data_IF_939905979490
#
_entry.id   IF_939905979490
#
_cell.length_a   1.000
_cell.length_b   1.000
_cell.length_c   1.000
_cell.angle_alpha   90.00
_cell.angle_beta   90.00
_cell.angle_gamma   90.00
#
_symmetry.space_group_name_H-M   'P 1'
#
loop_
_entity.id
_entity.type
_entity.pdbx_description
1 polymer ?
#
# COMPACT_ATOMS: atom_id res chain seq x y z
N UNK A 1 -4.19 -22.04 20.67
CA UNK A 1 -4.24 -20.64 22.01
C UNK A 1 -2.78 -20.50 21.15
N UNK A 2 -1.52 -20.61 21.82
CA UNK A 2 -0.31 -20.30 21.26
C UNK A 2 0.24 -20.30 19.94
N UNK A 3 -0.02 -21.02 19.04
CA UNK A 3 0.34 -20.49 17.41
C UNK A 3 -0.84 -19.57 16.95
N UNK A 4 -2.14 -19.22 17.49
CA UNK A 4 -3.07 -17.89 16.76
C UNK A 4 -2.48 -16.65 17.15
N UNK A 5 -1.95 -16.76 18.50
CA UNK A 5 -1.54 -15.25 18.94
C UNK A 5 -0.07 -15.42 18.16
N UNK A 6 1.13 -16.42 17.72
CA UNK A 6 2.24 -16.07 16.71
C UNK A 6 1.70 -15.90 15.69
N UNK A 7 1.10 -16.59 15.27
CA UNK A 7 0.11 -15.46 13.74
C UNK A 7 -0.41 -14.26 13.83
N UNK A 8 -1.35 -13.78 14.71
CA UNK A 8 -1.62 -12.36 15.04
C UNK A 8 0.05 -11.76 14.87
N UNK A 9 0.69 -12.02 16.22
CA UNK A 9 2.25 -11.10 15.92
C UNK A 9 2.70 -10.96 14.69
N UNK A 10 2.85 -12.31 13.59
CA UNK A 10 2.91 -11.70 12.23
C UNK A 10 2.68 -10.87 11.55
N UNK A 11 1.27 -11.06 11.34
CA UNK A 11 0.48 -10.43 10.93
C UNK A 11 0.53 -8.90 11.50
N UNK A 12 0.72 -8.62 12.47
CA UNK A 12 0.23 -7.08 12.99
C UNK A 12 1.95 -6.56 12.82
N UNK A 13 3.13 -7.51 12.83
CA UNK A 13 4.14 -7.02 12.73
C UNK A 13 4.76 -6.10 11.37
N UNK A 14 3.91 -7.37 10.17
CA UNK A 14 3.87 -6.81 9.02
C UNK A 14 2.84 -5.84 8.21
N UNK A 15 2.31 -5.70 9.34
CA UNK A 15 0.98 -4.20 8.75
C UNK A 15 1.91 -3.31 9.61
N UNK A 16 2.68 -3.35 10.84
CA UNK A 16 3.12 -2.06 11.77
C UNK A 16 4.84 -1.29 10.34
N UNK A 17 4.96 -2.42 9.61
CA UNK A 17 6.38 -1.90 8.97
C UNK A 17 5.68 -1.94 7.50
N UNK A 18 4.61 -2.26 7.24
CA UNK A 18 3.86 -1.39 6.03
C UNK A 18 3.52 -0.18 6.46
N UNK A 19 2.42 0.49 7.42
CA UNK A 19 2.48 1.67 8.12
C UNK A 19 2.91 2.22 8.00
N UNK A 20 4.30 1.88 8.34
CA UNK A 20 5.00 2.71 9.00
C UNK A 20 6.52 2.77 7.20
N UNK A 21 6.13 2.17 6.74
CA UNK A 21 7.26 2.68 5.25
C UNK A 21 5.78 3.58 4.34
N UNK A 22 4.99 3.49 4.49
CA UNK A 22 3.75 4.30 3.73
C UNK A 22 3.86 5.67 4.44
N UNK A 23 4.09 5.84 5.48
CA UNK A 23 4.44 7.11 6.41
C UNK A 23 5.53 8.11 5.79
N UNK A 24 6.99 6.66 6.63
CA UNK A 24 7.97 7.70 6.19
C UNK A 24 9.13 7.44 4.99
N UNK A 25 8.39 6.77 4.20
CA UNK A 25 9.13 6.33 2.63
C UNK A 25 8.46 7.05 1.42
N UNK A 26 7.21 6.20 1.44
CA UNK A 26 6.12 6.81 0.49
C UNK A 26 5.36 8.14 0.63
N UNK A 27 5.06 8.31 1.93
CA UNK A 27 4.53 9.37 2.58
C UNK A 27 4.87 11.04 1.83
N UNK A 28 6.16 11.07 1.74
CA UNK A 28 7.16 12.63 1.64
C UNK A 28 6.87 12.83 0.06
N UNK A 29 7.05 11.47 -1.01
CA UNK A 29 7.05 11.58 -2.15
C UNK A 29 5.48 12.10 -2.91
N UNK A 30 4.17 11.80 -2.00
CA UNK A 30 2.91 12.20 -2.35
C UNK A 30 2.63 14.14 -2.54
N UNK A 31 3.71 14.24 -2.12
CA UNK A 31 3.28 15.80 -1.81
C UNK A 31 3.41 16.61 -3.62
N UNK A 32 4.21 15.69 -4.22
CA UNK A 32 4.50 16.00 -6.00
C UNK A 32 3.36 15.47 -6.76
N UNK A 33 2.33 14.66 -6.85
CA UNK A 33 0.82 14.47 -7.01
C UNK A 33 0.39 16.20 -7.41
N UNK A 34 0.45 17.06 -6.62
CA UNK A 34 -0.04 18.75 -6.92
C UNK A 34 1.03 19.26 -8.16
N UNK A 35 0.37 20.10 -9.23
CA UNK A 35 0.74 20.65 -9.96
C UNK A 35 1.51 21.65 -8.71
N UNK A 36 1.51 22.59 -8.09
CA UNK A 36 2.19 23.05 -7.51
C UNK A 36 3.29 23.16 -7.07
N UNK A 37 3.31 22.11 -6.40
CA UNK A 37 4.92 21.68 -6.24
C UNK A 37 5.44 20.81 -7.00
N UNK A 38 5.13 19.98 -7.35
CA UNK A 38 5.33 19.36 -9.01
C UNK A 38 6.56 20.91 -9.59
N UNK A 39 5.47 21.89 -9.62
CA UNK A 39 6.05 23.10 -10.73
C UNK A 39 7.59 23.35 -9.97
N UNK A 40 7.42 23.88 -8.57
CA UNK A 40 8.32 24.18 -8.05
C UNK A 40 9.97 23.50 -8.03
N UNK A 41 9.86 22.30 -8.55
CA UNK A 41 10.78 21.23 -9.21
C UNK A 41 12.14 21.83 -10.13
N UNK A 42 13.13 21.66 -10.44
CA UNK A 42 13.97 21.82 -11.47
C UNK A 42 13.71 20.49 -12.09
N UNK A 43 14.18 20.62 -13.56
CA UNK A 43 14.29 19.73 -14.03
C UNK A 43 14.00 17.92 -14.08
N UNK A 44 15.82 18.37 -13.49
CA UNK A 44 16.53 17.24 -13.16
C UNK A 44 15.86 16.86 -11.48
N UNK A 45 15.44 17.23 -10.73
CA UNK A 45 14.51 16.85 -9.68
C UNK A 45 13.29 16.04 -10.01
N UNK A 46 13.03 16.53 -11.05
CA UNK A 46 11.27 16.26 -11.53
C UNK A 46 11.52 14.85 -12.05
N UNK A 47 12.31 14.12 -12.75
CA UNK A 47 13.07 12.97 -13.47
C UNK A 47 13.74 12.22 -12.53
N UNK A 48 14.37 12.68 -11.66
CA UNK A 48 15.17 12.16 -9.78
C UNK A 48 13.70 11.39 -9.11
N UNK A 49 12.63 12.51 -9.21
CA UNK A 49 11.27 12.04 -8.39
C UNK A 49 10.83 10.96 -9.42
N UNK A 50 10.43 10.80 -10.53
CA UNK A 50 9.51 9.93 -11.44
C UNK A 50 10.23 8.38 -11.15
N UNK A 51 12.14 8.74 -11.56
CA UNK A 51 13.23 7.48 -11.27
C UNK A 51 12.47 6.81 -9.98
N UNK A 52 12.76 7.41 -9.09
CA UNK A 52 12.93 7.11 -7.39
C UNK A 52 11.29 6.69 -7.06
N UNK A 53 10.53 7.33 -7.67
CA UNK A 53 8.68 6.64 -7.88
C UNK A 53 8.40 5.06 -8.28
N UNK A 54 9.40 4.74 -9.42
CA UNK A 54 9.45 4.01 -10.34
C UNK A 54 10.18 2.85 -10.03
N UNK A 55 11.45 3.08 -9.61
CA UNK A 55 11.93 2.04 -9.65
C UNK A 55 12.62 1.37 -7.70
N UNK A 56 12.10 2.17 -7.19
CA UNK A 56 12.07 2.23 -5.36
C UNK A 56 11.16 1.90 -4.79
N UNK A 57 10.20 3.52 -4.34
CA UNK A 57 8.94 3.54 -3.99
C UNK A 57 8.35 2.69 -3.83
N UNK A 58 7.71 2.59 -5.26
CA UNK A 58 6.50 1.94 -5.36
C UNK A 58 6.61 0.79 -5.11
N UNK A 59 7.62 -0.10 -6.05
CA UNK A 59 7.99 -1.83 -5.27
C UNK A 59 8.19 -1.64 -4.51
N UNK A 60 9.23 -0.86 -3.51
CA UNK A 60 8.83 -1.35 -2.35
C UNK A 60 7.52 -1.17 -1.61
N UNK A 61 6.59 -0.35 -1.65
CA UNK A 61 5.55 -0.49 -1.12
C UNK A 61 4.20 -1.44 -1.64
N UNK A 62 4.42 -1.79 -2.82
CA UNK A 62 4.15 -3.87 -2.99
C UNK A 62 4.50 -4.50 -2.13
N UNK A 63 5.99 -4.56 -2.10
CA UNK A 63 7.03 -5.48 -1.28
C UNK A 63 6.16 -5.70 -0.28
N UNK A 64 6.11 -4.46 0.79
CA UNK A 64 5.04 -4.92 1.88
C UNK A 64 3.74 -5.00 2.04
N UNK A 65 2.89 -4.52 1.23
CA UNK A 65 1.49 -5.24 0.72
C UNK A 65 1.73 -6.49 0.45
N UNK A 66 2.44 -6.98 0.30
CA UNK A 66 2.54 -8.60 -0.01
C UNK A 66 2.88 -9.09 0.78
N UNK A 67 3.90 -8.46 1.68
CA UNK A 67 4.42 -9.34 3.07
C UNK A 67 3.19 -9.45 3.95
N UNK A 68 2.46 -8.98 4.09
CA UNK A 68 1.21 -8.75 4.80
C UNK A 68 0.04 -9.46 4.01
N UNK A 69 0.08 -10.04 2.90
CA UNK A 69 -0.82 -10.55 2.27
C UNK A 69 -0.20 -12.46 2.70
N UNK A 70 1.14 -12.46 2.60
CA UNK A 70 2.11 -13.75 3.28
C UNK A 70 1.72 -13.97 4.86
N UNK A 71 1.74 -12.82 5.66
CA UNK A 71 1.31 -13.27 7.00
C UNK A 71 -0.30 -13.33 6.77
N UNK A 72 -1.25 -13.19 6.50
CA UNK A 72 -2.53 -13.89 6.53
C UNK A 72 -3.07 -15.09 6.08
N UNK A 73 -2.39 -15.21 5.08
CA UNK A 73 -2.02 -16.99 4.39
C UNK A 73 -1.28 -17.74 5.60
N UNK A 74 -0.86 -17.59 6.06
CA UNK A 74 -0.02 -18.05 7.09
C UNK A 74 -0.85 -18.20 8.32
N UNK A 75 -1.65 -17.12 8.54
CA UNK A 75 -2.59 -16.98 9.66
C UNK A 75 -3.85 -17.72 9.53
N UNK A 76 -4.35 -18.08 8.31
CA UNK A 76 -5.37 -18.55 7.59
C UNK A 76 -5.75 -20.27 8.15
N UNK A 77 -4.56 -21.08 8.25
CA UNK A 77 -5.18 -22.29 9.05
C UNK A 77 -5.30 -22.11 10.37
N UNK A 78 -5.08 -21.06 10.96
CA UNK A 78 -5.41 -21.21 12.29
C UNK A 78 -6.84 -20.51 13.13
N UNK A 79 -7.43 -20.45 11.86
CA UNK A 79 -9.02 -19.68 11.88
C UNK A 79 -9.87 -20.99 12.58
N UNK A 80 -10.40 -20.85 13.48
CA UNK A 80 -11.35 -21.73 14.39
C UNK A 80 -12.97 -22.46 13.60
N UNK A 81 -13.15 -21.61 12.94
CA UNK A 81 -14.51 -21.74 12.22
C UNK A 81 -14.53 -21.02 10.45
N UNK A 82 -15.70 -21.36 9.59
CA UNK A 82 -15.90 -21.24 8.43
C UNK A 82 -15.80 -19.82 8.18
N UNK A 83 -16.32 -19.24 8.93
CA UNK A 83 -16.93 -17.28 9.20
C UNK A 83 -15.64 -17.03 9.49
N UNK A 84 -14.63 -16.98 10.23
CA UNK A 84 -12.93 -16.41 10.59
C UNK A 84 -12.28 -16.72 8.98
N UNK A 85 -12.75 -17.62 8.73
CA UNK A 85 -11.56 -18.04 7.52
C UNK A 85 -11.88 -16.95 6.54
N UNK A 86 -13.54 -16.71 6.11
CA UNK A 86 -13.86 -15.99 4.54
C UNK A 86 -13.34 -14.69 5.35
N UNK A 87 -13.55 -13.96 6.46
CA UNK A 87 -12.70 -12.61 6.74
C UNK A 87 -11.23 -12.47 6.30
N UNK A 88 -10.72 -13.90 6.83
CA UNK A 88 -9.02 -13.49 6.59
C UNK A 88 -9.20 -13.67 5.18
N UNK A 89 -9.67 -14.48 4.38
CA UNK A 89 -9.56 -14.40 2.82
C UNK A 89 -10.03 -13.49 2.39
N UNK A 90 -11.21 -12.88 2.59
CA UNK A 90 -11.04 -11.39 1.90
C UNK A 90 -9.90 -10.37 2.62
N UNK A 91 -9.51 -10.65 3.39
CA UNK A 91 -7.69 -10.06 3.92
C UNK A 91 -6.77 -9.93 2.94
N UNK A 92 -6.98 -11.27 2.50
CA UNK A 92 -5.83 -11.72 1.72
C UNK A 92 -6.44 -10.98 -0.01
N UNK A 93 -7.61 -11.43 0.08
CA UNK A 93 -7.91 -10.94 -1.67
C UNK A 93 -7.48 -9.10 -1.59
N UNK A 94 -8.18 -8.28 -0.35
CA UNK A 94 -8.25 -7.00 -0.69
C UNK A 94 -6.62 -6.67 -0.71
N UNK A 95 -5.27 -7.57 -0.32
CA UNK A 95 -4.01 -7.53 -0.34
C UNK A 95 -3.30 -7.38 -2.26
N UNK A 96 -4.10 -8.46 -2.56
CA UNK A 96 -4.23 -8.73 -4.05
C UNK A 96 -4.37 -7.19 -4.99
N UNK A 97 -6.08 -7.18 -4.52
CA UNK A 97 -6.38 -5.81 -5.40
C UNK A 97 -5.68 -4.42 -5.15
N UNK A 98 -4.94 -4.29 -3.66
CA UNK A 98 -3.67 -3.03 -3.30
C UNK A 98 -2.54 -3.26 -4.21
N UNK A 99 -2.14 -4.60 -4.15
CA UNK A 99 -1.04 -4.57 -5.52
C UNK A 99 -1.18 -4.44 -6.57
N UNK A 100 -2.36 -4.47 -7.34
CA UNK A 100 -2.67 -4.47 -8.63
C UNK A 100 -2.74 -3.10 -8.60
N UNK A 101 -3.51 -2.00 -7.25
CA UNK A 101 -3.91 -0.57 -7.82
C UNK A 101 -2.00 -0.01 -7.95
N UNK A 102 -0.94 -0.42 -6.81
CA UNK A 102 -0.52 -0.15 -6.84
C UNK A 102 0.58 -0.14 -8.15
N UNK A 103 0.52 -1.60 -8.66
CA UNK A 103 1.33 -1.54 -9.88
C UNK A 103 0.57 -0.37 -11.08
N UNK A 104 -0.65 -0.29 -11.25
CA UNK A 104 -0.85 0.43 -11.97
C UNK A 104 -0.80 1.76 -11.66
N UNK A 105 -0.33 2.40 -10.21
CA UNK A 105 0.12 4.03 -10.23
C UNK A 105 1.64 3.77 -10.94
N UNK A 106 2.30 2.67 -10.61
CA UNK A 106 4.01 2.78 -11.25
C UNK A 106 3.29 2.99 -12.95
N UNK A 107 2.71 2.00 -13.86
CA UNK A 107 3.02 2.50 -15.21
C UNK A 107 2.35 3.46 -14.91
N UNK A 108 1.55 4.91 -14.57
CA UNK A 108 1.03 5.91 -14.59
C UNK A 108 2.58 6.80 -14.57
N UNK A 109 3.32 6.39 -13.43
CA UNK A 109 4.21 7.59 -13.35
C UNK A 109 5.59 7.09 -14.53
N UNK A 110 5.45 5.81 -14.77
CA UNK A 110 6.47 5.56 -16.45
C UNK A 110 6.17 6.50 -17.46
N UNK A 111 4.50 6.19 -17.55
CA UNK A 111 4.39 6.79 -18.53
C UNK A 111 4.42 8.71 -18.45
N UNK A 112 4.09 9.28 -17.41
CA UNK A 112 4.52 10.08 -17.35
C UNK A 112 5.71 10.93 -17.43
N UNK A 113 6.93 9.70 -17.11
CA UNK A 113 8.20 9.79 -17.00
C UNK A 113 8.98 9.99 -18.93
N UNK A 114 7.95 9.32 -19.59
CA UNK A 114 8.12 9.01 -20.94
C UNK A 114 7.81 10.05 -21.84
N UNK A 115 6.61 10.55 -21.18
CA UNK A 115 5.92 11.98 -22.19
C UNK A 115 6.59 13.35 -21.31
N UNK A 116 7.20 13.41 -20.09
CA UNK A 116 7.92 14.61 -19.69
C UNK A 116 9.33 14.75 -20.96
N UNK A 117 10.15 13.59 -20.69
CA UNK A 117 11.25 13.63 -21.40
C UNK A 117 10.97 13.83 -22.91
N UNK A 118 9.66 13.19 -23.21
CA UNK A 118 9.47 13.60 -24.85
C UNK A 118 9.32 15.23 -25.10
N UNK A 119 8.11 15.72 -24.39
CA UNK A 119 7.18 16.53 -24.46
C UNK A 119 7.58 17.98 -23.65
N UNK A 120 8.29 17.20 -22.49
CA UNK A 120 8.23 18.44 -21.56
C UNK A 120 7.59 18.46 -20.09
N UNK A 121 7.10 19.26 -19.28
CA UNK A 121 6.14 19.44 -18.39
C UNK A 121 4.54 19.97 -18.75
N UNK A 122 4.29 20.24 -19.66
CA UNK A 122 2.89 20.20 -19.82
C UNK A 122 2.25 18.83 -20.28
N UNK A 123 3.36 18.06 -21.15
CA UNK A 123 2.91 16.60 -20.93
C UNK A 123 2.65 15.77 -20.30
N UNK A 124 2.97 15.71 -19.06
CA UNK A 124 3.14 15.41 -17.74
C UNK A 124 2.36 15.43 -16.33
N UNK A 125 1.52 16.99 -17.15
CA UNK A 125 0.58 17.44 -15.85
C UNK A 125 -0.96 16.83 -16.05
N UNK A 126 -0.99 16.05 -17.19
CA UNK A 126 -2.39 15.12 -16.87
C UNK A 126 -2.42 13.82 -16.13
N UNK A 127 -1.43 13.62 -15.82
CA UNK A 127 -1.13 12.56 -15.26
C UNK A 127 -0.82 12.72 -13.64
N UNK A 128 -0.85 13.52 -13.19
CA UNK A 128 -0.80 13.95 -11.76
C UNK A 128 -2.54 13.91 -11.24
N UNK A 129 -4.00 14.30 -11.86
CA UNK A 129 -5.29 14.10 -11.44
C UNK A 129 -5.35 12.27 -11.05
N UNK A 130 -4.54 11.30 -12.33
CA UNK A 130 -4.37 9.80 -12.49
C UNK A 130 -3.86 9.28 -10.63
N UNK A 131 -2.82 10.13 -10.79
CA UNK A 131 -1.55 9.40 -9.52
C UNK A 131 -2.56 10.16 -8.07
N UNK A 132 -3.10 10.60 -7.74
CA UNK A 132 -3.77 11.62 -6.84
C UNK A 132 -5.30 10.50 -6.69
N UNK A 133 -6.11 10.16 -7.96
CA UNK A 133 -7.44 9.28 -7.68
C UNK A 133 -6.73 7.97 -7.25
N UNK A 134 -5.56 7.51 -7.89
CA UNK A 134 -5.34 6.45 -7.29
C UNK A 134 -4.69 6.31 -5.89
N UNK A 135 -4.07 6.93 -5.73
CA UNK A 135 -3.90 7.05 -4.30
C UNK A 135 -5.29 7.21 -3.20
N UNK A 136 -6.13 7.85 -3.96
CA UNK A 136 -7.02 7.94 -2.65
C UNK A 136 -7.75 6.72 -2.67
N UNK A 137 -7.71 5.73 -3.98
CA UNK A 137 -8.35 4.85 -3.95
C UNK A 137 -7.35 3.52 -3.18
N UNK A 138 -6.32 3.44 -3.01
CA UNK A 138 -5.44 2.74 -2.23
C UNK A 138 -5.95 2.79 -0.60
N UNK A 139 -6.09 4.02 -0.53
CA UNK A 139 -6.29 4.43 1.14
C UNK A 139 -7.59 4.27 1.70
N UNK A 140 -8.69 4.16 0.60
CA UNK A 140 -9.74 3.63 0.49
C UNK A 140 -9.73 2.24 1.06
N UNK A 141 -9.13 1.44 0.15
CA UNK A 141 -8.85 -0.07 -0.19
C UNK A 141 -8.11 -0.30 1.26
N UNK A 142 -7.24 0.51 1.44
CA UNK A 142 -6.12 -0.05 3.23
C UNK A 142 -7.64 0.75 4.51
N UNK A 143 -8.20 1.86 4.41
CA UNK A 143 -9.22 1.58 5.25
C UNK A 143 -9.71 0.85 5.48
N UNK A 144 -10.02 -0.53 4.80
CA UNK A 144 -11.05 -1.38 4.55
C UNK A 144 -10.08 -2.68 5.64
N UNK A 145 -9.18 -2.58 5.89
CA UNK A 145 -8.43 -3.85 6.97
C UNK A 145 -8.81 -3.41 8.24
N UNK A 146 -8.97 -2.29 8.88
CA UNK A 146 -9.91 -1.98 10.05
C UNK A 146 -10.99 -2.68 10.05
N UNK A 147 -12.03 -3.17 9.39
CA UNK A 147 -13.50 -3.54 9.13
C UNK A 147 -13.04 -5.21 9.61
N UNK A 148 -12.07 -5.45 8.80
CA UNK A 148 -11.37 -6.81 8.24
C UNK A 148 -11.14 -7.38 9.95
N UNK A 149 -10.52 -6.38 10.75
CA UNK A 149 -9.77 -6.59 12.27
C UNK A 149 -10.90 -6.49 13.16
N UNK A 150 -11.94 -5.53 13.05
CA UNK A 150 -13.05 -5.29 13.53
C UNK A 150 -13.90 -6.22 13.59
N UNK A 151 -13.49 -7.52 12.39
CA UNK A 151 -14.87 -8.42 12.67
C UNK A 151 -14.17 -9.71 13.22
N UNK A 152 -12.63 -10.02 12.71
CA UNK A 152 -12.00 -10.65 13.76
C UNK A 152 -12.68 -10.60 15.26
N UNK A 153 -12.43 -9.55 16.10
CA UNK A 153 -12.51 -8.90 17.09
C UNK A 153 -13.65 -9.30 17.47
N UNK A 154 -14.93 -9.09 16.72
CA UNK A 154 -16.49 -9.46 17.35
C UNK A 154 -16.41 -11.19 17.51
N UNK A 155 -15.40 -11.79 16.65
CA UNK A 155 -16.05 -13.25 16.95
C UNK A 155 -14.93 -14.08 18.45
N UNK A 156 -14.33 -13.01 18.97
CA UNK A 156 -13.46 -12.82 19.89
C UNK A 156 -11.91 -13.72 19.78
N UNK A 157 -11.38 -13.17 18.26
CA UNK A 157 -9.89 -13.18 17.68
C UNK A 157 -9.63 -11.97 17.87
N UNK A 158 -9.63 -11.51 19.41
CA UNK A 158 -9.00 -10.59 19.54
C UNK A 158 -7.33 -10.18 19.36
N UNK A 159 -7.13 -8.90 18.45
CA UNK A 159 -5.22 -8.68 18.29
C UNK A 159 -4.62 -8.43 20.07
N UNK A 160 -3.82 -9.25 20.04
CA UNK A 160 -2.88 -9.40 21.25
C UNK A 160 -2.46 -8.14 21.47
N UNK A 161 -2.23 -7.33 22.67
CA UNK A 161 -1.46 -6.32 22.97
C UNK A 161 -0.08 -6.39 22.72
N UNK A 162 0.39 -5.71 21.71
CA UNK A 162 2.03 -5.10 21.61
C UNK A 162 2.81 -4.54 22.14
N UNK A 163 2.59 -4.90 23.54
CA UNK A 163 3.39 -4.51 24.62
C UNK A 163 4.48 -6.27 25.48
N UNK A 164 5.71 -5.64 24.69
CA UNK A 164 6.75 -6.48 25.27
C UNK A 164 7.87 -5.12 24.98
#
# INVERSE_FOLDING_TARGET
MAENIEGWRRVLKAFDEWINYESTEFGPYTGYFSLDNLRDLMHSERLGWMNSMYEDIIPGRVQRCKSAGVAFEDFLPYMPDPEAREVVQSMIDLTQVLVDDMLAMSDTIHNMKEDYESGGFDDAVPYLADLADSEENIRHHMSLFSQGFGNLAKMGLEMPDMES
#
